data_IF_373556765058
#
_entry.id   IF_373556765058
#
_cell.length_a   1.000
_cell.length_b   1.000
_cell.length_c   1.000
_cell.angle_alpha   90.00
_cell.angle_beta   90.00
_cell.angle_gamma   90.00
#
_symmetry.space_group_name_H-M   'P 1'
#
loop_
_entity.id
_entity.type
_entity.pdbx_description
1 polymer ?
#
# COMPACT_ATOMS: atom_id res chain seq x y z
N UNK A 1 29.87 -0.62 -9.46
CA UNK A 1 29.12 -1.14 -9.72
C UNK A 1 28.08 -1.28 -9.48
N UNK A 2 27.11 -0.89 -10.29
CA UNK A 2 25.60 -0.36 -9.57
C UNK A 2 24.47 -1.83 -9.30
N UNK A 3 24.87 -2.77 -9.81
CA UNK A 3 24.56 -3.83 -10.13
C UNK A 3 24.48 -4.44 -8.30
N UNK A 4 25.48 -4.22 -7.57
CA UNK A 4 25.91 -4.17 -5.80
C UNK A 4 24.67 -3.61 -4.96
N UNK A 5 23.94 -2.76 -5.75
CA UNK A 5 23.51 -1.54 -4.80
C UNK A 5 21.95 -1.80 -5.02
N UNK A 6 21.84 -2.69 -5.65
CA UNK A 6 20.34 -2.87 -5.65
C UNK A 6 19.59 -3.94 -4.70
N UNK A 7 18.55 -3.69 -4.22
CA UNK A 7 17.79 -4.50 -3.23
C UNK A 7 17.01 -5.38 -3.89
N UNK A 8 16.40 -6.35 -3.43
CA UNK A 8 15.10 -7.01 -3.56
C UNK A 8 13.93 -6.50 -3.90
N UNK A 9 12.91 -6.47 -5.07
CA UNK A 9 11.74 -5.81 -4.39
C UNK A 9 10.86 -6.40 -3.63
N UNK A 10 11.06 -7.44 -3.21
CA UNK A 10 10.29 -8.09 -2.09
C UNK A 10 10.56 -7.55 -0.84
N UNK A 11 12.40 -7.57 -0.49
CA UNK A 11 12.46 -7.20 0.39
C UNK A 11 12.71 -5.31 0.83
N UNK A 12 12.42 -4.47 -0.55
CA UNK A 12 12.49 -3.53 -0.45
C UNK A 12 11.10 -3.04 0.47
N UNK A 13 9.90 -3.54 -0.11
CA UNK A 13 8.64 -3.11 0.06
C UNK A 13 8.00 -3.80 1.06
N UNK A 14 8.84 -4.90 1.79
CA UNK A 14 8.93 -5.00 3.39
C UNK A 14 9.69 -4.11 4.17
N UNK A 15 10.57 -3.72 3.78
CA UNK A 15 11.37 -2.82 4.57
C UNK A 15 10.63 -1.50 4.34
N UNK A 16 10.16 -0.67 3.92
CA UNK A 16 9.23 0.41 3.31
C UNK A 16 8.25 0.38 4.26
N UNK A 17 7.64 -0.96 4.48
CA UNK A 17 6.70 -0.89 5.41
C UNK A 17 5.19 -1.00 4.80
N UNK A 18 5.10 -1.35 3.33
CA UNK A 18 4.26 -1.46 2.23
C UNK A 18 3.52 -2.96 2.77
N UNK A 19 3.97 -4.02 2.99
CA UNK A 19 3.33 -5.01 3.33
C UNK A 19 4.26 -5.94 4.86
N UNK A 20 3.12 -6.22 5.37
CA UNK A 20 3.43 -6.69 6.95
C UNK A 20 4.15 -7.61 6.80
N UNK A 21 4.65 -8.77 5.79
CA UNK A 21 5.63 -9.95 5.80
C UNK A 21 6.53 -9.63 4.23
N UNK A 22 7.81 -10.14 4.28
CA UNK A 22 7.94 -10.03 3.03
C UNK A 22 7.22 -11.10 1.78
N UNK A 23 6.33 -12.45 2.44
CA UNK A 23 5.99 -13.72 1.76
C UNK A 23 4.75 -12.34 1.40
N UNK A 24 3.97 -11.37 1.63
CA UNK A 24 2.96 -10.67 1.53
C UNK A 24 3.36 -9.84 -0.07
N UNK A 25 4.72 -9.31 0.27
CA UNK A 25 5.52 -8.10 -0.57
C UNK A 25 5.69 -9.23 -1.75
N UNK A 26 6.40 -10.28 -1.74
CA UNK A 26 6.41 -11.49 -2.92
C UNK A 26 5.32 -11.72 -3.50
N UNK A 27 4.03 -12.03 -3.28
CA UNK A 27 3.36 -12.62 -3.77
C UNK A 27 2.24 -11.28 -4.42
N UNK A 28 2.49 -10.05 -4.20
CA UNK A 28 1.49 -8.98 -4.61
C UNK A 28 2.60 -8.65 -5.70
N UNK A 29 4.10 -8.82 -5.54
CA UNK A 29 4.61 -8.89 -7.39
C UNK A 29 4.43 -9.96 -8.22
N UNK A 30 4.15 -11.23 -7.59
CA UNK A 30 3.59 -12.12 -8.51
C UNK A 30 2.37 -11.92 -8.90
N UNK A 31 1.45 -11.19 -8.58
CA UNK A 31 0.23 -11.33 -8.77
C UNK A 31 0.00 -9.68 -9.46
N UNK A 32 1.15 -9.41 -9.88
CA UNK A 32 1.04 -7.71 -10.53
C UNK A 32 0.78 -6.59 -9.68
N UNK A 33 0.98 -6.42 -8.84
CA UNK A 33 -0.15 -5.56 -7.65
C UNK A 33 0.96 -4.54 -8.05
N UNK A 34 2.55 -5.29 -8.29
CA UNK A 34 3.89 -4.01 -8.07
C UNK A 34 4.33 -3.78 -9.28
N UNK A 35 4.50 -2.43 -10.15
CA UNK A 35 4.59 -2.67 -11.12
C UNK A 35 6.14 -1.59 -11.11
N UNK A 36 7.07 -1.82 -11.90
CA UNK A 36 8.63 -0.93 -11.43
C UNK A 36 8.78 -0.30 -13.17
N UNK A 37 9.01 1.22 -13.03
CA UNK A 37 9.03 1.43 -14.48
C UNK A 37 8.14 1.48 -14.79
N UNK A 38 6.90 1.32 -14.69
CA UNK A 38 5.33 0.50 -15.95
C UNK A 38 5.26 -0.25 -16.14
N UNK A 39 7.00 -1.05 -15.75
CA UNK A 39 6.73 -2.78 -16.25
C UNK A 39 6.63 -3.66 -15.26
N UNK A 40 5.99 -4.90 -15.52
CA UNK A 40 6.19 -5.79 -14.62
C UNK A 40 7.06 -6.12 -13.92
N UNK A 41 7.17 -6.28 -12.60
CA UNK A 41 8.51 -6.86 -12.07
C UNK A 41 7.90 -8.07 -11.05
N UNK A 42 9.31 -9.42 -11.32
CA UNK A 42 9.23 -10.17 -10.30
C UNK A 42 9.69 -9.88 -9.11
N UNK A 43 9.44 -10.56 -7.87
CA UNK A 43 9.80 -10.34 -6.75
C UNK A 43 10.85 -10.47 -6.59
N UNK A 44 12.34 -10.64 -7.38
CA UNK A 44 13.58 -11.04 -6.72
C UNK A 44 13.77 -9.67 -7.96
N UNK A 45 13.35 -8.77 -8.97
CA UNK A 45 13.77 -7.67 -9.43
C UNK A 45 14.72 -6.82 -8.45
N UNK A 46 15.83 -6.29 -8.93
CA UNK A 46 16.39 -5.47 -8.32
C UNK A 46 15.87 -4.07 -8.40
N UNK A 47 16.12 -3.53 -7.27
CA UNK A 47 15.07 -1.73 -7.53
C UNK A 47 16.23 -1.14 -6.99
N UNK A 48 16.53 -0.01 -7.83
CA UNK A 48 17.41 0.82 -7.50
C UNK A 48 16.82 3.09 -6.97
N UNK A 49 17.89 3.59 -5.90
CA UNK A 49 17.28 4.81 -6.09
C UNK A 49 16.85 5.02 -7.49
N UNK A 50 15.79 6.37 -6.86
CA UNK A 50 15.10 6.75 -8.67
C UNK A 50 14.32 6.01 -9.17
N UNK A 51 14.24 4.90 -8.73
CA UNK A 51 13.36 3.47 -9.21
C UNK A 51 11.58 4.38 -9.56
N UNK A 52 10.79 4.59 -9.83
CA UNK A 52 9.19 4.32 -9.84
C UNK A 52 8.38 3.21 -9.37
N UNK A 53 7.67 2.94 -8.51
CA UNK A 53 7.05 2.07 -8.25
C UNK A 53 5.31 2.53 -8.06
N UNK A 54 4.32 1.51 -8.71
CA UNK A 54 3.45 1.32 -8.58
C UNK A 54 3.04 0.36 -7.99
N UNK A 55 2.25 0.73 -6.58
CA UNK A 55 2.05 -0.43 -6.06
C UNK A 55 0.34 -0.56 -5.26
N UNK A 56 -0.40 -1.86 -5.66
CA UNK A 56 -1.54 -1.73 -5.24
C UNK A 56 -2.10 -2.91 -4.32
N UNK A 57 -2.35 -1.98 -3.16
CA UNK A 57 -3.11 -2.37 -2.14
C UNK A 57 -4.48 -2.49 -1.91
N UNK A 58 -4.94 -4.05 -2.05
CA UNK A 58 -6.70 -3.55 -2.05
C UNK A 58 -6.98 -2.86 -3.01
N UNK A 59 -8.04 -1.62 -2.85
CA UNK A 59 -8.08 -0.87 -3.81
C UNK A 59 -7.87 0.38 -4.45
N UNK A 60 -6.22 0.52 -2.92
CA UNK A 60 -5.83 1.54 -3.15
C UNK A 60 -4.63 1.97 -4.03
N UNK A 61 -4.21 2.11 -5.03
CA UNK A 61 -2.61 2.64 -5.95
C UNK A 61 -2.03 3.55 -5.09
N UNK A 62 -1.00 3.52 -4.65
CA UNK A 62 0.43 3.76 -4.19
C UNK A 62 1.33 4.05 -5.59
N UNK A 63 2.00 5.86 -6.32
CA UNK A 63 2.75 5.59 -7.15
C UNK A 63 3.86 6.42 -6.51
N UNK A 64 5.46 6.02 -6.37
CA UNK A 64 6.23 6.27 -5.37
C UNK A 64 7.54 6.17 -5.88
N UNK A 65 8.11 7.26 -5.77
CA UNK A 65 10.13 7.34 -6.18
C UNK A 65 10.58 6.77 -5.00
N UNK A 66 11.70 5.74 -5.55
CA UNK A 66 12.86 5.25 -3.75
C UNK A 66 13.74 5.55 -3.85
N UNK A 67 13.63 6.78 -3.12
CA UNK A 67 14.77 7.86 -2.44
C UNK A 67 16.15 6.77 -1.52
N UNK A 68 15.22 5.83 -1.17
CA UNK A 68 16.43 5.09 -0.29
C UNK A 68 16.23 3.63 -0.58
N UNK A 69 17.49 2.45 -0.07
CA UNK A 69 17.28 1.36 -0.02
C UNK A 69 17.61 0.67 1.03
N UNK A 70 17.14 -0.55 1.31
CA UNK A 70 16.79 -0.77 2.60
C UNK A 70 16.16 -2.69 2.99
N UNK A 71 17.18 -3.68 3.31
CA UNK A 71 16.93 -4.66 3.37
C UNK A 71 16.37 -5.53 4.71
N UNK A 72 16.57 -4.63 5.32
CA UNK A 72 15.61 -5.01 6.74
C UNK A 72 14.48 -3.78 7.43
N UNK A 73 13.46 -4.42 7.56
CA UNK A 73 12.03 -3.67 8.07
C UNK A 73 12.53 -2.70 9.31
N UNK A 74 12.13 -1.47 8.72
CA UNK A 74 12.05 -0.20 9.35
C UNK A 74 11.02 0.57 10.26
N UNK A 75 11.44 1.21 11.38
CA UNK A 75 10.10 1.58 12.45
C UNK A 75 10.05 2.66 10.60
N UNK A 76 8.39 2.92 11.53
CA UNK A 76 7.26 3.86 10.76
C UNK A 76 8.00 4.71 9.98
N UNK A 77 8.98 5.87 10.83
CA UNK A 77 9.25 7.02 10.27
C UNK A 77 10.69 7.22 9.25
N UNK A 78 11.49 6.17 9.91
CA UNK A 78 12.53 5.55 9.13
C UNK A 78 11.75 4.94 7.46
N UNK A 79 11.23 4.09 7.30
CA UNK A 79 10.39 3.72 6.38
C UNK A 79 9.99 4.80 5.66
N UNK A 80 9.28 5.19 5.82
CA UNK A 80 8.37 6.64 5.21
C UNK A 80 9.92 7.59 4.61
N UNK A 81 10.80 7.26 4.89
CA UNK A 81 12.17 8.14 4.29
C UNK A 81 12.54 7.47 3.25
N UNK A 82 12.00 6.05 2.93
CA UNK A 82 12.75 5.36 2.12
C UNK A 82 12.03 5.80 0.52
N UNK A 83 10.66 6.59 0.37
CA UNK A 83 10.01 6.59 -0.86
C UNK A 83 9.43 8.11 -0.42
N UNK A 84 8.97 8.64 -1.70
CA UNK A 84 8.39 9.66 -1.65
C UNK A 84 7.08 9.54 -2.85
N UNK A 85 5.89 9.60 -2.17
CA UNK A 85 4.85 9.44 -3.13
C UNK A 85 4.40 10.49 -3.87
N UNK A 86 4.33 10.65 -4.79
CA UNK A 86 3.81 11.45 -5.97
C UNK A 86 2.39 12.28 -5.50
N UNK A 87 2.45 13.96 -5.10
CA UNK A 87 1.45 14.14 -4.89
C UNK A 87 0.14 14.04 -5.47
N UNK A 88 -0.21 14.01 -6.91
CA UNK A 88 -1.13 13.32 -7.66
C UNK A 88 -1.96 11.85 -6.79
N UNK A 89 -0.68 11.46 -6.53
CA UNK A 89 -0.57 9.68 -6.14
C UNK A 89 -1.70 9.72 -4.87
N UNK A 90 -1.48 10.81 -4.14
CA UNK A 90 -1.37 10.47 -2.19
C UNK A 90 -3.13 11.73 -3.03
N UNK A 91 -3.03 12.21 -4.04
CA UNK A 91 -5.01 12.66 -3.96
C UNK A 91 -5.58 12.00 -4.27
N UNK A 92 -4.94 11.35 -5.31
CA UNK A 92 -5.87 10.14 -6.08
C UNK A 92 -6.48 9.43 -4.91
N UNK A 93 -5.63 9.15 -3.99
CA UNK A 93 -5.78 7.67 -3.09
C UNK A 93 -7.06 8.26 -2.07
N UNK A 94 -6.55 9.58 -1.55
CA UNK A 94 -7.25 10.14 -0.30
C UNK A 94 -8.96 10.11 -0.90
N UNK A 95 -9.16 10.48 -2.43
CA UNK A 95 -10.17 10.83 -3.07
C UNK A 95 -11.10 9.37 -2.90
N UNK A 96 -10.21 8.41 -3.90
CA UNK A 96 -10.67 7.16 -3.37
C UNK A 96 -10.99 6.27 -2.34
N UNK A 97 -10.31 6.91 -1.36
CA UNK A 97 -10.85 6.20 0.32
C UNK A 97 -11.96 7.02 0.70
N UNK A 98 -11.99 8.11 0.68
CA UNK A 98 -13.78 8.84 0.80
C UNK A 98 -14.53 8.52 -0.21
N UNK A 99 -14.27 7.93 -1.54
CA UNK A 99 -15.49 7.33 -1.97
C UNK A 99 -15.86 6.06 -1.21
N UNK A 100 -15.01 5.22 -1.26
CA UNK A 100 -14.96 3.98 -0.45
C UNK A 100 -15.64 4.04 0.80
N UNK A 101 -15.54 4.99 1.59
CA UNK A 101 -16.31 5.22 2.79
C UNK A 101 -17.83 5.42 3.13
N UNK A 102 -17.95 6.28 1.36
CA UNK A 102 -19.28 6.68 1.39
C UNK A 102 -20.09 5.37 1.16
N UNK A 103 -19.51 4.93 -0.17
CA UNK A 103 -20.02 3.41 -0.32
C UNK A 103 -20.52 2.37 0.90
N UNK A 104 -19.11 2.35 1.55
CA UNK A 104 -19.69 1.42 2.69
C UNK A 104 -21.03 1.80 3.39
N UNK A 105 -20.76 3.46 3.68
CA UNK A 105 -22.21 3.55 4.81
C UNK A 105 -23.44 3.87 4.13
N UNK A 106 -23.19 4.05 2.42
CA UNK A 106 -24.65 3.49 1.84
C UNK A 106 -25.00 2.20 2.01
N UNK A 107 -23.84 1.14 1.63
CA UNK A 107 -24.27 -0.10 1.98
C UNK A 107 -24.59 -0.35 3.48
N UNK A 108 -24.21 0.33 4.32
CA UNK A 108 -24.83 -0.27 5.48
C UNK A 108 -26.39 0.42 5.92
N UNK A 109 -26.17 1.61 4.75
CA UNK A 109 -27.90 1.91 5.11
C UNK A 109 -28.65 1.06 4.50
N UNK A 110 -28.50 0.29 3.18
CA UNK A 110 -29.12 -0.94 2.60
C UNK A 110 -29.36 -1.89 2.93
N UNK A 111 -28.60 -2.34 3.82
CA UNK A 111 -28.02 -3.94 4.08
C UNK A 111 -28.85 -3.79 5.46
N UNK A 112 -29.40 -5.40 6.10
CA UNK A 112 -29.75 -5.42 7.32
C UNK A 112 -28.23 -5.48 8.16
N UNK A 113 -28.45 -4.83 9.10
CA UNK A 113 -27.51 -4.94 9.88
C UNK A 113 -27.21 -5.77 10.65
N UNK A 114 -26.07 -6.51 10.81
CA UNK A 114 -25.58 -7.80 12.15
C UNK A 114 -25.69 -7.40 13.14
N UNK A 115 -25.88 -8.45 14.14
CA UNK A 115 -26.08 -8.26 15.66
C UNK A 115 -25.03 -6.81 16.31
N UNK A 116 -23.69 -7.13 15.76
CA UNK A 116 -23.16 -5.92 16.33
C UNK A 116 -23.46 -4.62 15.65
N UNK A 117 -23.96 -4.90 14.38
CA UNK A 117 -23.94 -3.45 13.75
C UNK A 117 -25.20 -2.78 14.99
N UNK A 118 -26.40 -3.45 15.00
CA UNK A 118 -27.61 -3.49 15.63
C UNK A 118 -27.24 -2.88 17.25
N UNK A 119 -26.37 -3.52 17.82
CA UNK A 119 -25.89 -3.11 18.87
C UNK A 119 -25.29 -1.82 19.22
N UNK A 120 -24.51 -1.04 18.16
CA UNK A 120 -23.80 -0.25 17.76
C UNK A 120 -24.61 1.44 17.67
N UNK A 121 -25.48 1.12 17.09
CA UNK A 121 -26.65 2.06 16.79
C UNK A 121 -27.88 1.60 17.60
N UNK A 122 -28.09 0.96 18.23
CA UNK A 122 -28.47 0.99 19.88
C UNK A 122 -27.88 2.11 20.85
N UNK A 123 -26.88 2.23 21.12
CA UNK A 123 -25.77 2.92 22.03
C UNK A 123 -25.48 4.39 21.23
N UNK A 124 -25.74 4.03 20.16
CA UNK A 124 -26.01 5.79 19.43
C UNK A 124 -27.29 6.00 20.06
N UNK A 125 -28.22 5.40 19.98
CA UNK A 125 -29.66 6.07 19.68
C UNK A 125 -29.92 6.30 21.51
N UNK A 126 -29.47 6.06 22.19
CA UNK A 126 -29.44 5.84 23.90
C UNK A 126 -28.45 7.21 24.82
N UNK A 127 -27.89 7.39 23.84
CA UNK A 127 -27.01 8.75 24.05
C UNK A 127 -27.07 10.44 23.44
#
# INVERSE_FOLDING_TARGET
MSDDQGVRLDRWLFAARFFKTRHLASEAARRNHVVVNQQRAKPGKRVFIGDRVSIRKGLLTYEIEIIDLAEKRLGPALAAALYQEDDDSCERRRLRQAELQQQRRAGTAHGRPDKRQRRQLTKLKNV
#
